data_IF_008616144942
#
_entry.id   IF_008616144942
#
_cell.length_a   1.000
_cell.length_b   1.000
_cell.length_c   1.000
_cell.angle_alpha   90.00
_cell.angle_beta   90.00
_cell.angle_gamma   90.00
#
_symmetry.space_group_name_H-M   'P 1'
#
loop_
_entity.id
_entity.type
_entity.pdbx_description
1 polymer ?
#
# COMPACT_ATOMS: atom_id res chain seq x y z
N UNK A 1 -25.75 -12.44 -19.43
CA UNK A 1 -24.98 -14.02 -18.94
C UNK A 1 -25.07 -14.06 -17.86
N UNK A 2 -25.91 -14.89 -17.33
CA UNK A 2 -26.14 -15.73 -16.41
C UNK A 2 -24.58 -16.01 -15.57
N UNK A 3 -24.43 -14.95 -14.44
CA UNK A 3 -23.05 -15.72 -13.51
C UNK A 3 -23.75 -16.86 -13.27
N UNK A 4 -22.68 -17.97 -12.91
CA UNK A 4 -23.46 -19.27 -13.07
C UNK A 4 -23.90 -19.29 -11.77
N UNK A 5 -24.88 -19.91 -11.86
CA UNK A 5 -26.87 -20.26 -10.79
C UNK A 5 -25.86 -20.69 -9.29
N UNK A 6 -24.42 -21.21 -9.28
CA UNK A 6 -24.02 -21.69 -7.93
C UNK A 6 -22.73 -21.09 -7.98
N UNK A 7 -22.03 -20.43 -8.47
CA UNK A 7 -21.19 -19.49 -8.26
C UNK A 7 -21.20 -18.19 -7.21
N UNK A 8 -19.82 -18.63 -6.37
CA UNK A 8 -20.13 -17.42 -5.17
C UNK A 8 -19.63 -16.21 -5.39
N UNK A 9 -20.32 -15.16 -5.03
CA UNK A 9 -20.20 -13.92 -6.04
C UNK A 9 -18.64 -13.18 -5.76
N UNK A 10 -18.19 -12.48 -6.50
CA UNK A 10 -17.02 -11.92 -6.60
C UNK A 10 -16.51 -11.22 -5.61
N UNK A 11 -17.01 -10.33 -4.25
CA UNK A 11 -16.64 -9.58 -3.41
C UNK A 11 -16.86 -10.87 -2.02
N UNK A 12 -17.34 -11.64 -2.08
CA UNK A 12 -17.31 -12.77 -0.92
C UNK A 12 -15.59 -12.95 -0.52
N UNK A 13 -15.19 -12.49 -1.54
CA UNK A 13 -13.29 -13.44 -1.45
C UNK A 13 -12.58 -12.38 -0.74
N UNK A 14 -12.87 -11.09 -0.07
CA UNK A 14 -12.55 -10.03 0.56
C UNK A 14 -13.38 -9.48 1.53
N UNK A 15 -14.63 -9.43 1.12
CA UNK A 15 -15.62 -8.85 2.56
C UNK A 15 -15.82 -10.29 3.14
N UNK A 16 -15.50 -9.86 4.42
CA UNK A 16 -16.10 -10.51 5.55
C UNK A 16 -17.68 -10.47 5.45
N UNK A 17 -18.44 -11.80 5.63
CA UNK A 17 -19.73 -12.09 6.03
C UNK A 17 -20.17 -11.42 7.45
N UNK A 18 -21.34 -11.26 8.17
CA UNK A 18 -22.24 -10.65 8.46
C UNK A 18 -21.61 -11.72 10.20
N UNK A 19 -20.84 -11.14 11.30
CA UNK A 19 -20.44 -11.99 11.93
C UNK A 19 -19.46 -12.90 12.06
N UNK A 20 -18.56 -13.07 10.65
CA UNK A 20 -17.08 -13.32 10.24
C UNK A 20 -16.13 -12.58 10.80
N UNK A 21 -14.75 -13.46 11.55
CA UNK A 21 -13.58 -12.60 12.45
C UNK A 21 -13.00 -12.47 11.40
N UNK A 22 -11.82 -11.25 10.96
CA UNK A 22 -10.81 -11.25 9.85
C UNK A 22 -9.79 -12.10 10.44
N UNK A 23 -9.34 -12.22 11.87
CA UNK A 23 -8.58 -13.30 12.20
C UNK A 23 -8.99 -13.97 13.60
N UNK A 24 -8.70 -15.44 13.42
CA UNK A 24 -9.40 -16.64 14.60
C UNK A 24 -8.02 -16.97 14.97
N UNK A 25 -7.58 -16.89 16.24
CA UNK A 25 -6.37 -17.90 16.86
C UNK A 25 -6.87 -19.15 17.19
N UNK A 26 -6.45 -20.43 16.82
CA UNK A 26 -6.18 -21.46 17.47
C UNK A 26 -5.22 -22.34 17.84
N UNK A 27 -5.04 -22.25 19.24
CA UNK A 27 -4.07 -22.99 20.02
C UNK A 27 -3.51 -24.29 19.26
N UNK A 28 -2.55 -24.75 19.70
CA UNK A 28 -2.41 -26.05 19.02
C UNK A 28 -2.18 -27.39 20.69
N UNK A 29 -2.91 -27.96 20.85
CA UNK A 29 -2.81 -28.66 22.15
C UNK A 29 -1.54 -30.38 21.75
N UNK A 30 -1.26 -30.30 21.00
CA UNK A 30 -0.56 -31.33 21.01
C UNK A 30 1.24 -31.08 20.72
N UNK A 31 1.26 -29.67 19.89
CA UNK A 31 2.77 -28.84 20.09
C UNK A 31 2.96 -27.70 20.96
N UNK A 32 3.65 -28.00 22.09
CA UNK A 32 3.72 -26.97 23.08
C UNK A 32 4.20 -25.31 22.17
N UNK A 33 3.56 -24.29 22.47
CA UNK A 33 4.15 -23.17 22.09
C UNK A 33 3.59 -22.97 20.49
N UNK A 34 2.48 -23.27 20.19
CA UNK A 34 2.21 -23.38 18.74
C UNK A 34 0.81 -22.98 18.35
N UNK A 35 1.13 -21.85 17.64
CA UNK A 35 -0.46 -21.25 17.56
C UNK A 35 -0.58 -21.94 16.13
N UNK A 36 -2.35 -22.10 15.73
CA UNK A 36 -2.58 -21.62 14.03
C UNK A 36 -3.49 -20.11 13.77
N UNK A 37 -3.19 -19.52 13.26
CA UNK A 37 -3.34 -18.21 12.87
C UNK A 37 -4.43 -18.55 11.38
N UNK A 38 -5.93 -18.08 11.82
CA UNK A 38 -6.42 -18.33 10.82
C UNK A 38 -7.41 -16.75 10.01
N UNK A 39 -6.39 -16.68 9.18
CA UNK A 39 -6.84 -15.46 8.43
C UNK A 39 -8.05 -15.46 7.38
N UNK A 40 -8.92 -14.87 7.42
CA UNK A 40 -10.38 -15.08 6.65
C UNK A 40 -10.79 -13.93 5.91
N UNK A 41 -10.98 -13.90 4.04
CA UNK A 41 -10.64 -13.29 3.12
C UNK A 41 -9.03 -12.78 3.14
N UNK A 42 -8.44 -13.86 3.02
CA UNK A 42 -7.25 -13.42 2.83
C UNK A 42 -6.50 -14.74 1.52
N UNK A 43 -5.36 -14.28 1.33
CA UNK A 43 -4.51 -15.24 0.13
C UNK A 43 -3.08 -15.51 0.62
N UNK A 44 -2.61 -16.27 -0.49
CA UNK A 44 -1.06 -15.94 -0.86
C UNK A 44 -0.23 -15.29 -0.42
N UNK A 45 -0.48 -13.83 -0.66
CA UNK A 45 0.01 -12.51 -0.82
C UNK A 45 0.51 -12.35 0.49
N UNK A 46 -0.67 -12.61 1.43
CA UNK A 46 -0.68 -12.46 2.92
C UNK A 46 -0.16 -13.07 3.78
N UNK A 47 -0.31 -14.50 3.59
CA UNK A 47 0.43 -15.46 3.97
C UNK A 47 2.05 -15.78 3.82
N UNK A 48 2.70 -15.92 2.37
CA UNK A 48 3.60 -15.84 2.19
C UNK A 48 4.35 -14.93 3.02
N UNK A 49 3.99 -13.45 2.93
CA UNK A 49 4.86 -12.09 3.74
C UNK A 49 5.17 -12.50 4.99
N UNK A 50 3.54 -13.12 5.82
CA UNK A 50 3.82 -13.50 7.29
C UNK A 50 4.64 -14.31 7.34
N UNK A 51 4.55 -15.71 6.68
CA UNK A 51 5.95 -16.35 6.96
C UNK A 51 7.27 -16.25 7.25
N UNK A 52 7.23 -15.51 5.84
CA UNK A 52 8.87 -14.84 5.31
C UNK A 52 8.90 -14.14 6.69
N UNK A 53 8.54 -12.53 7.19
CA UNK A 53 8.96 -12.02 8.45
C UNK A 53 8.82 -13.29 9.41
N UNK A 54 7.84 -13.99 10.08
CA UNK A 54 8.03 -14.48 10.95
C UNK A 54 9.12 -15.40 10.93
N UNK A 55 9.50 -16.35 10.03
CA UNK A 55 10.76 -17.01 9.98
C UNK A 55 12.04 -16.34 10.06
N UNK A 56 11.92 -14.59 9.98
CA UNK A 56 13.34 -14.38 10.56
C UNK A 56 13.39 -13.94 11.79
N UNK A 57 12.93 -14.48 12.30
CA UNK A 57 12.92 -13.66 14.16
C UNK A 57 13.32 -15.09 14.67
N UNK A 58 14.70 -14.61 15.56
CA UNK A 58 15.55 -16.51 16.16
C UNK A 58 14.52 -16.98 17.09
N UNK A 59 13.52 -16.48 17.86
CA UNK A 59 12.55 -17.34 18.67
C UNK A 59 11.59 -18.07 18.06
N UNK A 60 11.97 -18.16 16.60
CA UNK A 60 10.41 -18.90 16.24
C UNK A 60 11.17 -20.44 15.66
N UNK A 61 11.02 -21.18 15.81
CA UNK A 61 11.17 -22.64 15.43
C UNK A 61 10.60 -23.17 14.24
N UNK A 62 9.11 -22.59 13.94
CA UNK A 62 8.83 -23.25 12.78
C UNK A 62 7.41 -22.14 12.19
N UNK A 63 7.34 -21.58 11.01
CA UNK A 63 6.45 -20.91 10.42
C UNK A 63 6.01 -20.93 9.11
N UNK A 64 4.85 -21.52 8.56
CA UNK A 64 4.28 -22.13 7.53
C UNK A 64 3.07 -21.55 7.16
N UNK A 65 2.31 -21.43 5.86
CA UNK A 65 1.35 -21.37 5.80
C UNK A 65 0.48 -22.07 4.69
N UNK A 66 -0.56 -22.62 4.65
CA UNK A 66 -1.73 -22.95 3.63
C UNK A 66 -3.11 -22.55 3.81
N UNK A 67 -3.37 -22.45 2.36
CA UNK A 67 -4.64 -22.08 1.85
C UNK A 67 -5.31 -23.96 1.59
N UNK A 68 -6.24 -23.55 2.63
CA UNK A 68 -7.19 -25.40 2.54
C UNK A 68 -7.72 -25.66 1.26
N UNK A 69 -7.69 -24.72 0.60
CA UNK A 69 -8.92 -25.06 -0.47
C UNK A 69 -9.11 -23.96 -1.36
N UNK A 70 -8.91 -24.41 -2.70
CA UNK A 70 -9.32 -22.55 -3.22
C UNK A 70 -10.14 -21.96 -3.79
N UNK A 71 -11.42 -22.51 -3.13
CA UNK A 71 -12.94 -22.11 -3.46
C UNK A 71 -12.76 -21.49 -1.85
N UNK A 72 -12.11 -21.64 -1.08
CA UNK A 72 -12.16 -21.03 0.40
C UNK A 72 -11.19 -19.92 0.46
N UNK A 73 -11.34 -18.36 0.59
CA UNK A 73 -10.62 -17.22 0.86
C UNK A 73 -10.34 -17.09 2.07
N UNK A 74 -9.22 -18.48 2.54
CA UNK A 74 -9.00 -18.50 4.24
C UNK A 74 -7.90 -19.22 4.08
N UNK A 75 -6.15 -18.53 4.39
CA UNK A 75 -5.00 -18.82 5.05
C UNK A 75 -4.92 -19.25 6.34
N UNK A 76 -4.44 -19.97 6.88
CA UNK A 76 -4.35 -20.97 7.87
C UNK A 76 -2.29 -20.57 7.85
N UNK A 77 -2.13 -19.91 8.84
CA UNK A 77 -0.43 -19.45 9.10
C UNK A 77 0.12 -20.34 10.71
N UNK A 78 0.24 -21.41 10.87
CA UNK A 78 1.16 -22.18 11.70
C UNK A 78 2.39 -21.28 12.34
N UNK A 79 2.66 -21.05 13.44
CA UNK A 79 3.64 -20.76 14.15
C UNK A 79 3.96 -21.20 15.39
N UNK A 80 5.63 -21.63 15.09
CA UNK A 80 5.75 -22.15 16.65
C UNK A 80 7.29 -21.37 17.78
N UNK A 81 7.42 -21.53 18.48
CA UNK A 81 8.01 -20.81 18.76
C UNK A 81 8.95 -21.47 20.03
N UNK A 82 10.21 -20.95 20.53
CA UNK A 82 11.08 -21.80 21.76
C UNK A 82 10.56 -22.05 23.12
N UNK A 83 9.26 -20.58 23.27
CA UNK A 83 8.78 -20.56 24.36
C UNK A 83 9.45 -18.96 25.48
N UNK A 84 10.60 -18.44 24.17
CA UNK A 84 11.39 -17.33 24.90
C UNK A 84 10.12 -16.69 24.43
N UNK A 85 9.68 -16.13 23.32
CA UNK A 85 8.04 -15.59 22.80
C UNK A 85 7.05 -15.75 22.61
N UNK A 86 6.08 -15.70 22.90
CA UNK A 86 4.66 -16.49 22.12
C UNK A 86 4.43 -16.20 20.92
N UNK A 87 3.84 -17.29 20.81
CA UNK A 87 3.63 -17.43 18.85
C UNK A 87 2.78 -15.92 18.55
N UNK A 88 2.19 -15.73 19.64
CA UNK A 88 1.21 -13.92 18.91
C UNK A 88 2.14 -13.34 18.83
N UNK A 89 3.15 -12.55 20.04
CA UNK A 89 3.72 -11.72 20.10
C UNK A 89 4.83 -11.90 18.69
N UNK A 90 5.31 -13.07 18.51
CA UNK A 90 6.16 -13.34 17.16
C UNK A 90 5.48 -12.67 15.97
N UNK A 91 4.30 -13.20 16.11
CA UNK A 91 3.67 -12.24 15.07
C UNK A 91 3.64 -10.90 14.64
N UNK A 92 3.07 -10.24 16.15
CA UNK A 92 2.66 -8.95 16.30
C UNK A 92 4.59 -8.34 15.80
N UNK A 93 4.83 -8.74 16.17
CA UNK A 93 6.97 -8.07 15.98
C UNK A 93 7.00 -7.85 14.43
N UNK A 94 6.71 -9.41 13.67
CA UNK A 94 6.66 -9.75 12.27
C UNK A 94 5.83 -8.23 11.80
N UNK A 95 4.89 -7.85 11.53
CA UNK A 95 4.17 -7.38 11.15
C UNK A 95 4.38 -5.70 11.42
N UNK A 96 4.73 -5.25 12.80
CA UNK A 96 5.33 -4.23 12.95
C UNK A 96 6.37 -4.07 12.17
N UNK A 97 7.76 -4.86 12.06
CA UNK A 97 8.78 -4.50 10.80
C UNK A 97 8.20 -4.75 10.06
N UNK A 98 7.35 -5.37 9.29
CA UNK A 98 7.13 -5.49 7.78
C UNK A 98 6.55 -4.13 7.58
N UNK A 99 5.58 -2.85 8.34
CA UNK A 99 5.09 -2.02 8.21
C UNK A 99 6.32 -0.89 8.09
N UNK A 100 7.57 -1.18 8.76
CA UNK A 100 8.28 -0.35 9.10
C UNK A 100 9.11 -0.50 7.52
N UNK A 101 9.44 -1.95 6.96
CA UNK A 101 10.17 -1.75 5.82
C UNK A 101 9.24 -1.83 5.00
N UNK A 102 8.01 -1.73 4.58
CA UNK A 102 7.61 -0.78 3.19
C UNK A 102 7.05 0.61 3.34
N UNK A 103 7.04 1.13 4.72
CA UNK A 103 7.67 2.36 4.75
C UNK A 103 8.79 3.02 4.30
N UNK A 104 9.34 2.24 4.79
CA UNK A 104 11.19 2.71 3.77
C UNK A 104 10.95 2.38 2.62
N UNK A 105 10.60 1.23 2.05
CA UNK A 105 10.69 0.87 0.50
C UNK A 105 10.10 2.46 0.01
N UNK A 106 8.85 2.49 0.34
CA UNK A 106 7.76 3.74 0.04
C UNK A 106 8.41 5.27 -0.19
N UNK A 107 9.20 5.40 1.07
CA UNK A 107 10.27 6.70 0.58
C UNK A 107 11.15 6.85 -0.09
N UNK A 108 12.07 5.64 -0.19
CA UNK A 108 12.70 5.43 -1.10
C UNK A 108 12.30 5.36 -2.60
N UNK A 109 11.65 5.09 -3.10
CA UNK A 109 11.02 4.62 -4.02
C UNK A 109 10.18 6.19 -4.80
N UNK A 110 9.47 6.56 -3.78
CA UNK A 110 8.86 8.27 -3.68
C UNK A 110 9.94 8.64 -4.15
N UNK A 111 11.29 8.97 -3.07
CA UNK A 111 12.59 9.96 -3.50
C UNK A 111 13.20 9.70 -5.04
N UNK A 112 13.52 8.65 -5.37
CA UNK A 112 14.02 8.22 -6.96
C UNK A 112 12.96 8.63 -7.73
N UNK A 113 11.91 8.70 -7.38
CA UNK A 113 10.98 8.88 -8.93
C UNK A 113 10.94 10.35 -8.86
N UNK A 114 11.02 10.81 -7.87
CA UNK A 114 11.07 12.59 -7.73
C UNK A 114 12.44 12.83 -8.39
N UNK A 115 13.17 12.34 -8.00
CA UNK A 115 14.89 12.84 -8.91
C UNK A 115 14.68 12.04 -10.38
N UNK A 116 13.87 11.16 -10.73
CA UNK A 116 13.83 10.63 -12.06
C UNK A 116 12.83 11.74 -13.01
N UNK A 117 12.42 12.84 -12.57
CA UNK A 117 11.90 13.74 -13.06
C UNK A 117 12.57 14.38 -13.90
N UNK A 118 12.66 14.29 -15.37
CA UNK A 118 13.80 14.90 -15.92
C UNK A 118 14.16 16.18 -15.71
N UNK A 119 15.35 16.84 -15.75
CA UNK A 119 16.21 18.14 -16.14
C UNK A 119 16.20 17.92 -18.19
N UNK A 120 14.64 18.09 -18.03
CA UNK A 120 13.89 18.50 -19.61
C UNK A 120 12.91 19.84 -19.77
N UNK A 121 13.07 20.37 -18.65
CA UNK A 121 12.31 21.70 -18.38
C UNK A 121 13.75 22.71 -18.38
N UNK A 122 13.97 22.73 -19.85
CA UNK A 122 14.63 23.66 -20.39
C UNK A 122 14.29 25.23 -19.87
N UNK A 123 14.74 25.29 -17.87
CA UNK A 123 14.52 27.01 -17.65
C UNK A 123 15.31 27.91 -18.62
N UNK A 124 15.38 27.60 -19.68
CA UNK A 124 15.96 28.78 -20.80
C UNK A 124 16.27 30.43 -20.37
N UNK A 125 17.12 30.67 -19.10
CA UNK A 125 17.65 31.90 -19.59
C UNK A 125 17.45 33.34 -19.15
N UNK A 126 17.17 33.49 -18.26
CA UNK A 126 17.27 35.06 -18.04
C UNK A 126 18.18 36.21 -18.73
N UNK A 127 17.69 37.24 -19.10
CA UNK A 127 18.69 38.22 -19.91
C UNK A 127 18.23 39.66 -19.25
N UNK A 128 19.09 40.07 -18.24
CA UNK A 128 19.02 41.16 -18.35
C UNK A 128 18.26 42.74 -18.11
N UNK A 129 17.71 42.84 -17.09
CA UNK A 129 17.07 44.66 -17.17
C UNK A 129 18.60 45.45 -17.00
N UNK A 130 18.64 46.42 -18.14
CA UNK A 130 19.52 47.47 -18.00
C UNK A 130 18.88 48.44 -19.15
N UNK A 131 18.36 49.97 -18.68
CA UNK A 131 18.70 50.98 -18.72
C UNK A 131 18.81 51.14 -20.47
N UNK A 132 18.06 51.95 -21.05
CA UNK A 132 18.61 53.04 -22.01
C UNK A 132 16.84 53.47 -22.49
N UNK A 133 16.88 55.15 -22.47
CA UNK A 133 15.55 55.67 -22.82
C UNK A 133 15.90 55.74 -24.39
N UNK A 134 15.01 56.43 -24.70
CA UNK A 134 14.39 57.43 -25.73
C UNK A 134 14.43 56.85 -27.14
N UNK A 135 13.20 57.73 -27.55
CA UNK A 135 13.31 58.23 -29.08
C UNK A 135 13.31 56.71 -29.95
N UNK A 136 12.15 56.72 -31.00
CA UNK A 136 12.56 55.69 -32.55
C UNK A 136 11.22 55.08 -32.92
N UNK A 137 10.80 55.97 -34.14
CA UNK A 137 9.32 55.57 -34.75
C UNK A 137 9.52 53.99 -35.58
N UNK A 138 8.42 53.69 -35.95
CA UNK A 138 8.49 52.50 -37.21
C UNK A 138 7.60 51.09 -37.47
N UNK A 139 6.69 50.29 -37.40
CA UNK A 139 6.24 49.73 -38.51
C UNK A 139 6.13 48.54 -37.25
N UNK A 140 4.97 47.59 -36.87
CA UNK A 140 3.83 47.80 -37.72
C UNK A 140 3.92 46.36 -38.30
N UNK A 141 3.22 45.43 -37.14
CA UNK A 141 2.10 43.94 -37.57
C UNK A 141 1.36 43.99 -36.43
N UNK A 142 0.22 43.86 -36.16
CA UNK A 142 -0.71 43.46 -35.29
C UNK A 142 -1.46 42.01 -35.42
N UNK A 143 -1.43 41.18 -34.48
CA UNK A 143 -2.55 40.29 -33.74
C UNK A 143 -2.49 38.91 -34.87
N UNK A 144 -2.45 37.90 -34.03
CA UNK A 144 -3.72 37.14 -34.05
C UNK A 144 -3.22 36.07 -32.54
N UNK A 145 -3.24 35.97 -31.68
CA UNK A 145 -4.52 35.66 -30.41
C UNK A 145 -4.64 34.13 -30.17
N UNK A 146 -4.51 33.84 -29.26
CA UNK A 146 -5.54 33.29 -27.98
C UNK A 146 -4.86 32.94 -26.72
N UNK A 147 -5.28 33.17 -25.64
CA UNK A 147 -4.74 33.40 -24.54
C UNK A 147 -4.71 32.66 -23.86
N UNK A 148 -3.30 32.76 -22.65
CA UNK A 148 -2.66 31.63 -21.83
C UNK A 148 -4.19 31.42 -20.35
N UNK A 149 -4.45 30.51 -19.85
CA UNK A 149 -4.76 30.26 -18.73
C UNK A 149 -3.84 29.41 -18.10
N UNK A 150 -3.47 30.47 -17.09
CA UNK A 150 -2.33 30.79 -15.74
C UNK A 150 -3.08 28.89 -14.65
N UNK A 151 -2.70 27.94 -14.86
CA UNK A 151 -2.90 26.90 -13.37
C UNK A 151 -2.83 27.10 -12.12
N UNK A 152 -3.79 27.94 -11.39
CA UNK A 152 -3.59 28.68 -10.06
C UNK A 152 -3.31 27.13 -8.75
N UNK A 153 -2.72 27.87 -8.00
CA UNK A 153 -2.99 26.75 -6.54
C UNK A 153 -3.92 27.17 -5.92
N UNK A 154 -5.04 25.93 -5.84
CA UNK A 154 -5.98 25.44 -5.01
C UNK A 154 -6.60 24.05 -6.27
N UNK A 155 -6.38 23.15 -5.80
CA UNK A 155 -6.96 21.73 -5.91
C UNK A 155 -7.06 20.78 -4.96
N UNK A 156 -7.77 20.52 -3.97
CA UNK A 156 -8.37 19.22 -2.89
C UNK A 156 -8.34 18.28 -3.54
N UNK A 157 -7.25 17.30 -3.17
CA UNK A 157 -7.48 16.17 -4.37
C UNK A 157 -8.75 15.14 -3.85
N UNK A 158 -9.88 15.02 -4.74
CA UNK A 158 -11.02 14.82 -4.38
C UNK A 158 -11.21 13.20 -4.24
N UNK A 159 -10.10 12.45 -4.02
CA UNK A 159 -10.42 10.70 -3.66
C UNK A 159 -9.35 10.96 -2.31
N UNK A 160 -9.22 11.63 -1.12
CA UNK A 160 -8.46 11.68 -0.15
C UNK A 160 -9.29 12.17 1.03
N UNK A 161 -10.85 12.19 0.65
CA UNK A 161 -11.77 12.46 1.93
C UNK A 161 -12.99 11.68 1.97
N UNK A 162 -12.69 10.65 1.86
CA UNK A 162 -13.51 9.22 2.71
C UNK A 162 -12.91 8.80 3.98
N UNK A 163 -13.25 9.58 5.18
CA UNK A 163 -13.44 9.35 6.67
C UNK A 163 -14.22 8.40 6.46
N UNK A 164 -13.46 7.17 7.72
CA UNK A 164 -14.28 6.46 7.83
C UNK A 164 -14.68 6.81 9.22
N UNK A 165 -16.16 6.41 9.31
CA UNK A 165 -16.66 6.81 11.05
C UNK A 165 -15.89 5.84 12.22
N UNK A 166 -15.29 6.51 13.25
CA UNK A 166 -14.95 5.62 13.82
C UNK A 166 -16.29 4.93 14.68
N UNK A 167 -15.96 3.52 15.16
CA UNK A 167 -17.16 2.76 15.74
C UNK A 167 -17.10 2.61 17.17
N UNK A 168 -17.67 3.40 17.68
CA UNK A 168 -18.19 3.00 19.63
C UNK A 168 -18.53 1.57 19.77
#
# INVERSE_FOLDING_TARGET
MSQGVNAPTQHELFMLLPGEKRVEIKEDTRIPNTVTIILNKEDHTLGNLLRHAVLNQPSVLFAGYKVPHPLEPKTLVRIQTDGSQTPVQALRDACQTLVASMNSIKSSWANEVRLLKPAGATAGTGMGGAHMGGLGATGGYQQQGYGGQTYGTQGQDPMLDQSYPDLA
#
